data_IF_907217437555
#
_entry.id   IF_907217437555
#
_cell.length_a   1.000
_cell.length_b   1.000
_cell.length_c   1.000
_cell.angle_alpha   90.00
_cell.angle_beta   90.00
_cell.angle_gamma   90.00
#
_symmetry.space_group_name_H-M   'P 1'
#
loop_
_entity.id
_entity.type
_entity.pdbx_description
1 polymer ?
#
# COMPACT_ATOMS: atom_id res chain seq x y z
N UNK A 1 2.36 -6.75 9.82
CA UNK A 1 2.70 -7.64 9.28
C UNK A 1 3.62 -7.03 7.69
N UNK A 2 4.76 -7.70 7.36
CA UNK A 2 5.48 -7.34 6.28
C UNK A 2 4.46 -7.85 4.77
N UNK A 3 4.68 -6.47 3.85
CA UNK A 3 4.32 -6.39 2.62
C UNK A 3 4.54 -7.93 2.15
N UNK A 4 5.71 -7.78 1.74
CA UNK A 4 5.87 -9.77 0.75
C UNK A 4 5.16 -10.71 1.41
N UNK A 5 5.23 -10.70 2.87
CA UNK A 5 4.66 -11.50 3.82
C UNK A 5 3.17 -11.53 3.47
N UNK A 6 2.38 -10.93 3.61
CA UNK A 6 1.26 -10.35 3.30
C UNK A 6 0.81 -10.93 2.12
N UNK A 7 1.81 -11.38 1.04
CA UNK A 7 1.09 -11.34 -0.47
C UNK A 7 1.28 -12.74 -0.52
N UNK A 8 2.83 -13.53 0.35
CA UNK A 8 2.90 -14.60 0.93
C UNK A 8 1.51 -15.22 1.06
N UNK A 9 1.42 -14.98 2.13
CA UNK A 9 0.10 -15.14 2.96
C UNK A 9 -1.23 -15.58 1.85
N UNK A 10 -1.71 -14.21 1.44
CA UNK A 10 -2.54 -14.22 0.57
C UNK A 10 -2.76 -15.56 -0.89
N UNK A 11 -1.37 -15.74 -0.97
CA UNK A 11 -1.43 -16.78 -2.10
C UNK A 11 -1.14 -17.96 -1.56
N UNK A 12 -2.15 -18.34 -0.28
CA UNK A 12 -2.15 -19.53 0.23
C UNK A 12 -3.18 -19.60 -0.03
N UNK A 13 -4.30 -18.81 0.27
CA UNK A 13 -5.94 -18.38 0.04
C UNK A 13 -6.21 -19.22 -1.33
N UNK A 14 -7.25 -20.28 -1.27
CA UNK A 14 -7.67 -20.97 -2.41
C UNK A 14 -8.53 -20.23 -3.31
N UNK A 15 -9.09 -18.76 -2.87
CA UNK A 15 -9.79 -17.96 -4.16
C UNK A 15 -8.53 -17.29 -4.54
N UNK A 16 -7.86 -17.01 -3.62
CA UNK A 16 -6.62 -15.71 -4.54
C UNK A 16 -5.66 -16.90 -5.39
N UNK A 17 -5.06 -17.98 -5.24
CA UNK A 17 -4.51 -18.32 -5.88
C UNK A 17 -5.66 -18.60 -7.50
N UNK A 18 -6.22 -19.02 -7.21
CA UNK A 18 -7.67 -19.11 -8.47
C UNK A 18 -7.34 -17.74 -9.67
N UNK A 19 -7.16 -16.57 -8.65
CA UNK A 19 -7.34 -15.20 -9.35
C UNK A 19 -6.50 -15.09 -10.60
N UNK A 20 -5.16 -15.84 -10.79
CA UNK A 20 -3.79 -15.61 -11.54
C UNK A 20 -4.91 -16.10 -12.76
N UNK A 21 -5.40 -17.44 -12.65
CA UNK A 21 -6.05 -18.38 -13.87
C UNK A 21 -7.14 -17.72 -14.66
N UNK A 22 -7.50 -16.80 -13.66
CA UNK A 22 -9.02 -15.77 -14.41
C UNK A 22 -8.32 -14.58 -14.60
N UNK A 23 -6.94 -14.17 -15.22
CA UNK A 23 -6.63 -12.98 -15.68
C UNK A 23 -6.38 -11.81 -14.88
N UNK A 24 -6.73 -12.32 -13.29
CA UNK A 24 -6.17 -11.15 -12.22
C UNK A 24 -4.88 -10.97 -11.71
N UNK A 25 -4.18 -10.01 -12.01
CA UNK A 25 -2.81 -9.60 -11.03
C UNK A 25 -2.93 -8.80 -10.33
N UNK A 26 -2.17 -8.76 -8.93
CA UNK A 26 -1.50 -7.87 -8.15
C UNK A 26 -1.49 -6.28 -8.45
N UNK A 27 -2.11 -5.50 -8.43
CA UNK A 27 -1.90 -4.36 -8.76
C UNK A 27 -1.92 -3.03 -7.61
N UNK A 28 -1.96 -3.47 -6.32
CA UNK A 28 -1.51 -2.51 -5.32
C UNK A 28 -1.31 -3.27 -3.99
N UNK A 29 -1.18 -2.35 -3.32
CA UNK A 29 -0.80 -3.00 -1.66
C UNK A 29 -0.97 -1.68 -0.90
N UNK A 30 -2.12 -1.95 0.15
CA UNK A 30 -2.38 -0.74 1.19
C UNK A 30 -2.54 -1.16 2.46
N UNK A 31 -1.59 -0.35 3.32
CA UNK A 31 -1.53 -0.85 4.93
C UNK A 31 -2.42 0.52 5.75
N UNK A 32 -3.08 0.33 6.77
CA UNK A 32 -3.83 1.38 7.58
C UNK A 32 -3.00 0.89 8.97
N UNK A 33 -1.49 1.69 9.47
CA UNK A 33 -0.68 1.59 10.05
C UNK A 33 -1.85 2.07 12.03
N UNK A 34 -2.14 1.53 13.00
CA UNK A 34 -2.39 1.74 14.14
C UNK A 34 -2.13 3.22 14.23
N UNK A 35 -3.37 4.10 15.36
CA UNK A 35 -3.62 5.31 15.13
C UNK A 35 -2.01 5.67 16.26
N UNK A 36 -0.99 6.86 15.74
CA UNK A 36 -0.11 7.28 16.48
C UNK A 36 1.32 5.87 16.22
N UNK A 37 0.84 5.45 15.62
CA UNK A 37 1.92 4.57 15.31
C UNK A 37 2.99 4.27 14.36
N UNK A 38 3.75 3.25 13.95
CA UNK A 38 4.86 3.30 12.32
C UNK A 38 4.71 1.55 12.23
N UNK A 39 3.67 0.94 13.21
CA UNK A 39 3.94 -0.40 13.04
C UNK A 39 2.49 -1.02 11.93
N UNK A 40 3.46 -1.43 11.35
CA UNK A 40 2.54 -2.35 10.46
C UNK A 40 2.01 -3.17 11.04
N UNK A 41 0.61 -3.20 10.36
CA UNK A 41 -0.63 -4.51 10.56
C UNK A 41 -0.92 -5.46 9.12
N UNK A 42 -2.42 -4.94 9.45
CA UNK A 42 -3.03 -5.39 8.15
C UNK A 42 -3.12 -4.93 6.27
N UNK A 43 -2.74 -5.93 5.50
CA UNK A 43 -3.11 -5.22 4.43
C UNK A 43 -3.99 -5.85 3.81
N UNK A 44 -4.40 -4.74 2.96
CA UNK A 44 -5.31 -4.69 1.73
C UNK A 44 -4.50 -4.91 -0.02
N UNK A 45 -4.55 -5.89 -0.36
CA UNK A 45 -3.94 -6.10 -1.61
C UNK A 45 -5.54 -6.51 -2.11
N UNK A 46 -4.98 -5.22 -3.39
CA UNK A 46 -6.03 -5.35 -4.42
C UNK A 46 -5.66 -6.27 -5.90
N UNK A 47 -6.00 -7.03 -6.34
CA UNK A 47 -5.98 -7.65 -7.72
C UNK A 47 -6.98 -7.02 -8.52
N UNK A 48 -6.72 -6.61 -10.15
CA UNK A 48 -7.30 -6.43 -10.84
C UNK A 48 -7.23 -7.12 -12.37
N UNK A 49 -8.39 -6.82 -12.89
CA UNK A 49 -8.37 -7.65 -14.30
C UNK A 49 -9.14 -7.10 -15.27
N UNK A 50 -8.20 -6.71 -16.16
CA UNK A 50 -8.56 -6.01 -17.45
C UNK A 50 -9.62 -6.06 -18.45
N UNK A 51 -10.09 -7.39 -18.52
CA UNK A 51 -10.59 -7.95 -19.39
C UNK A 51 -12.38 -7.90 -18.70
N UNK A 52 -12.32 -8.11 -17.53
CA UNK A 52 -13.33 -7.96 -16.96
C UNK A 52 -14.03 -6.10 -16.49
N UNK A 53 -12.44 -5.66 -16.50
CA UNK A 53 -12.71 -4.15 -15.87
C UNK A 53 -12.87 -4.38 -14.22
N UNK A 54 -12.67 -5.45 -13.38
CA UNK A 54 -13.23 -5.67 -12.61
C UNK A 54 -11.57 -5.45 -10.70
N UNK A 55 -12.03 -5.51 -10.05
CA UNK A 55 -11.18 -5.49 -8.70
C UNK A 55 -11.53 -6.27 -7.48
N UNK A 56 -10.49 -6.97 -7.15
CA UNK A 56 -11.02 -7.64 -5.89
C UNK A 56 -9.89 -7.38 -4.94
N UNK A 57 -10.21 -7.18 -3.60
CA UNK A 57 -9.57 -6.97 -2.37
C UNK A 57 -9.33 -8.25 -1.42
N UNK A 58 -8.30 -8.25 -1.16
CA UNK A 58 -7.36 -9.27 -0.06
C UNK A 58 -7.30 -8.68 1.09
N UNK A 59 -7.80 -8.32 1.73
CA UNK A 59 -7.93 -8.09 3.55
C UNK A 59 -6.73 -9.55 4.18
N UNK A 60 -5.27 -8.93 4.56
CA UNK A 60 -4.66 -10.24 4.97
C UNK A 60 -4.00 -9.72 6.19
N UNK A 61 -4.65 -10.18 7.30
CA UNK A 61 -4.21 -10.38 8.89
C UNK A 61 -3.46 -11.71 9.00
N UNK A 62 -2.84 -11.30 10.49
CA UNK A 62 -2.13 -12.70 11.00
C UNK A 62 -2.82 -13.86 11.32
N UNK A 63 -2.92 -14.64 10.04
CA UNK A 63 -3.54 -16.45 9.77
C UNK A 63 -4.74 -16.12 9.30
N UNK A 64 -5.28 -14.90 8.78
CA UNK A 64 -6.59 -14.78 8.24
C UNK A 64 -6.32 -14.10 6.68
N UNK A 65 -7.31 -14.51 5.50
CA UNK A 65 -7.35 -13.95 4.33
C UNK A 65 -9.05 -13.70 4.09
N UNK A 66 -9.02 -12.50 4.14
CA UNK A 66 -10.38 -11.97 3.72
C UNK A 66 -10.77 -11.38 2.41
N UNK A 67 -11.57 -11.87 1.68
CA UNK A 67 -11.58 -11.64 -0.23
C UNK A 67 -12.77 -11.53 -0.04
N UNK A 68 -12.96 -10.25 -0.40
CA UNK A 68 -13.98 -8.99 -1.17
C UNK A 68 -14.86 -9.57 -2.51
N UNK A 69 -16.03 -9.67 -2.29
CA UNK A 69 -16.46 -9.72 -3.92
C UNK A 69 -16.06 -8.80 -4.84
N UNK A 70 -15.96 -9.33 -5.94
CA UNK A 70 -15.52 -8.32 -7.22
C UNK A 70 -16.22 -6.91 -7.38
N UNK A 71 -15.52 -6.14 -7.58
CA UNK A 71 -16.01 -4.70 -8.05
C UNK A 71 -15.68 -3.74 -8.73
N UNK A 72 -16.21 -2.94 -9.12
CA UNK A 72 -15.91 -1.95 -10.26
C UNK A 72 -14.74 -0.86 -9.78
N UNK A 73 -13.57 -1.04 -10.63
CA UNK A 73 -12.49 -0.06 -9.88
C UNK A 73 -12.51 1.49 -10.27
N UNK A 74 -12.06 1.87 -9.05
CA UNK A 74 -12.44 3.69 -9.08
C UNK A 74 -11.57 4.20 -10.13
N UNK A 75 -9.75 3.50 -10.63
CA UNK A 75 -9.06 4.13 -10.96
C UNK A 75 -7.90 3.11 -10.95
N UNK A 76 -7.80 2.14 -11.55
CA UNK A 76 -6.86 1.21 -11.15
C UNK A 76 -5.93 1.66 -12.43
N UNK A 77 -4.48 1.11 -12.07
CA UNK A 77 -3.60 1.09 -12.83
C UNK A 77 -3.57 -0.30 -13.51
N UNK A 78 -3.47 -0.08 -14.99
CA UNK A 78 -3.60 -1.33 -15.81
C UNK A 78 -2.47 -2.56 -15.94
N UNK A 79 -1.35 -2.25 -15.01
CA UNK A 79 -0.10 -3.04 -15.01
C UNK A 79 -0.14 -3.61 -13.78
N UNK A 80 0.75 -4.51 -13.81
CA UNK A 80 1.00 -5.37 -12.77
C UNK A 80 2.00 -4.58 -11.50
N UNK A 81 1.67 -5.05 -10.55
CA UNK A 81 2.70 -4.45 -9.43
C UNK A 81 3.67 -5.62 -9.70
N UNK A 82 5.30 -4.93 -10.17
CA UNK A 82 6.50 -6.18 -10.23
C UNK A 82 7.18 -6.38 -9.10
N UNK A 83 6.64 -7.14 -8.34
CA UNK A 83 7.33 -7.41 -6.82
C UNK A 83 8.33 -7.84 -6.84
N UNK A 84 9.20 -7.91 -7.93
CA UNK A 84 11.37 -8.45 -8.11
C UNK A 84 11.96 -6.87 -8.14
N UNK A 85 11.19 -5.33 -8.64
CA UNK A 85 11.70 -4.33 -8.29
C UNK A 85 11.68 -3.83 -7.47
N UNK A 86 10.80 -4.61 -6.25
CA UNK A 86 10.73 -3.87 -4.85
C UNK A 86 12.03 -4.72 -3.62
N UNK A 87 13.06 -3.55 -4.13
CA UNK A 87 14.69 -3.99 -3.58
C UNK A 87 14.51 -3.45 -1.79
N UNK A 88 13.99 -2.56 -1.73
CA UNK A 88 13.96 -1.66 -0.32
C UNK A 88 12.56 -2.64 0.17
N UNK A 89 12.90 -2.97 1.52
CA UNK A 89 11.78 -2.85 2.51
C UNK A 89 10.81 -1.64 2.87
N UNK A 90 9.40 -2.11 3.43
CA UNK A 90 9.01 -1.18 3.84
C UNK A 90 9.33 -0.81 5.07
N UNK A 91 9.81 -1.13 5.99
CA UNK A 91 10.62 -0.55 7.15
C UNK A 91 11.45 -0.05 7.14
N UNK A 92 12.79 0.03 6.35
CA UNK A 92 13.65 1.29 5.65
C UNK A 92 12.49 1.95 5.42
N UNK A 93 11.67 1.72 4.46
CA UNK A 93 10.94 3.39 3.85
C UNK A 93 10.33 3.86 4.71
N UNK A 94 9.82 3.35 5.64
CA UNK A 94 9.27 4.04 6.84
C UNK A 94 10.21 4.59 7.67
N UNK A 95 11.64 4.48 7.86
CA UNK A 95 12.19 5.29 8.52
C UNK A 95 12.48 6.31 7.96
N UNK A 96 12.63 6.27 6.27
CA UNK A 96 13.09 7.44 5.76
C UNK A 96 11.65 8.43 5.69
N UNK A 97 10.23 7.91 5.50
CA UNK A 97 9.51 8.57 5.58
C UNK A 97 8.70 9.46 6.49
N UNK A 98 9.07 8.43 7.71
CA UNK A 98 8.88 9.13 9.15
C UNK A 98 10.02 10.22 9.65
N UNK A 99 11.55 10.35 9.23
CA UNK A 99 12.48 11.04 9.32
C UNK A 99 11.69 12.78 8.65
N UNK A 100 11.15 12.31 7.45
CA UNK A 100 10.95 13.38 6.68
C UNK A 100 9.30 14.30 7.27
N UNK A 101 8.62 13.42 7.40
CA UNK A 101 7.47 13.71 8.14
C UNK A 101 7.50 14.63 9.74
N UNK A 102 8.91 14.06 10.51
CA UNK A 102 9.01 14.78 11.88
C UNK A 102 9.76 16.26 11.46
N UNK A 103 10.28 16.47 10.35
CA UNK A 103 10.94 17.64 9.75
C UNK A 103 9.75 18.80 9.90
N UNK A 104 8.49 18.12 9.86
CA UNK A 104 7.29 19.69 9.85
C UNK A 104 6.65 19.81 11.14
N UNK A 105 7.80 19.48 12.12
CA UNK A 105 7.26 19.29 14.19
C UNK A 105 5.27 19.02 13.89
N UNK A 106 4.59 18.47 12.97
CA UNK A 106 3.41 17.93 13.11
C UNK A 106 3.24 16.85 13.90
N UNK A 107 2.21 16.34 14.86
CA UNK A 107 1.33 15.24 15.86
C UNK A 107 1.00 14.34 14.73
N UNK A 108 1.29 13.57 14.47
CA UNK A 108 1.19 12.46 14.05
C UNK A 108 -0.54 11.71 14.59
N UNK A 109 -1.52 11.34 14.03
CA UNK A 109 -2.90 11.30 14.09
C UNK A 109 -2.55 9.61 13.56
N UNK A 110 -2.51 9.24 12.15
CA UNK A 110 -2.61 7.86 11.17
C UNK A 110 -1.56 8.16 10.29
N UNK A 111 -1.45 7.18 9.89
CA UNK A 111 0.00 6.86 8.73
C UNK A 111 -1.43 5.59 7.67
N UNK A 112 -1.44 6.18 6.36
CA UNK A 112 -1.85 5.30 5.14
C UNK A 112 0.20 4.73 4.47
N UNK A 113 0.17 3.67 4.25
CA UNK A 113 0.74 3.11 2.80
C UNK A 113 0.45 2.07 1.86
N UNK A 114 1.03 3.21 0.86
CA UNK A 114 0.20 2.23 -0.45
C UNK A 114 1.79 2.46 -1.17
N UNK A 115 1.10 0.94 -1.37
CA UNK A 115 2.40 0.68 -2.72
C UNK A 115 1.69 0.28 -3.95
N UNK A 116 1.82 0.81 -5.63
CA UNK A 116 1.74 0.61 -6.18
C UNK A 116 2.09 0.18 -7.44
N UNK A 117 1.41 -0.02 -8.77
CA UNK A 117 2.06 -0.03 -9.89
C UNK A 117 2.84 1.14 -11.12
N UNK A 118 3.32 0.22 -12.40
CA UNK A 118 3.60 1.59 -12.96
C UNK A 118 5.12 1.76 -13.08
N UNK A 119 5.56 2.45 -11.91
CA UNK A 119 6.80 2.86 -11.31
C UNK A 119 6.62 2.30 -9.34
N UNK A 120 6.91 1.10 -9.18
CA UNK A 120 6.88 0.91 -7.69
C UNK A 120 7.43 1.97 -6.80
N UNK A 121 6.59 2.67 -6.27
CA UNK A 121 7.03 3.97 -5.00
C UNK A 121 6.37 3.28 -3.75
N UNK A 122 6.96 3.38 -2.94
CA UNK A 122 6.33 3.60 -1.34
C UNK A 122 5.57 4.87 -0.99
N UNK A 123 4.37 4.97 -0.86
CA UNK A 123 3.78 6.46 -0.39
C UNK A 123 3.50 6.44 0.93
N UNK A 124 3.81 7.12 1.43
CA UNK A 124 3.17 7.32 2.54
C UNK A 124 2.61 9.09 3.09
N UNK A 125 1.02 8.74 4.03
CA UNK A 125 0.40 9.34 4.00
C UNK A 125 0.48 9.94 5.55
N UNK A 126 0.86 10.51 6.00
CA UNK A 126 0.79 11.03 7.88
C UNK A 126 -0.55 12.24 7.67
N UNK A 127 -1.23 11.58 7.91
CA UNK A 127 -2.32 12.42 8.45
C UNK A 127 -2.06 13.10 10.19
N UNK A 128 -2.38 14.40 10.02
CA UNK A 128 -2.01 14.87 11.69
C UNK A 128 -3.10 15.14 12.26
N UNK A 129 -2.99 15.27 13.20
CA UNK A 129 -4.47 15.49 14.70
C UNK A 129 -5.13 16.72 14.07
N UNK A 130 -4.15 17.60 13.17
CA UNK A 130 -5.24 19.13 12.49
C UNK A 130 -5.44 18.97 11.38
N UNK A 131 -5.77 17.05 10.84
CA UNK A 131 -6.64 17.35 9.41
C UNK A 131 -5.02 17.28 7.94
N UNK A 132 -4.26 17.88 8.79
CA UNK A 132 -3.10 18.14 7.47
C UNK A 132 -2.91 16.77 7.15
N UNK A 133 -2.12 16.68 5.69
CA UNK A 133 -1.72 15.24 5.35
C UNK A 133 -0.57 15.54 4.42
N UNK A 134 1.02 14.94 5.10
CA UNK A 134 2.25 15.25 4.75
C UNK A 134 2.42 13.59 4.10
N UNK A 135 2.44 14.23 2.61
CA UNK A 135 3.09 12.93 1.79
C UNK A 135 4.36 12.93 1.39
N UNK A 136 4.81 11.52 1.89
CA UNK A 136 6.24 11.16 1.21
C UNK A 136 6.16 9.86 0.16
N UNK A 137 6.55 10.62 -0.64
CA UNK A 137 7.51 9.09 -1.97
C UNK A 137 8.92 8.86 -1.38
N UNK A 138 8.72 7.02 -1.54
CA UNK A 138 9.62 6.89 -1.83
C UNK A 138 10.27 5.59 -3.04
N UNK A 139 11.37 6.12 -3.89
CA UNK A 139 11.03 4.69 -4.64
C UNK A 139 11.48 3.46 -4.28
N UNK A 140 11.11 2.49 -4.42
CA UNK A 140 10.95 1.07 -4.33
C UNK A 140 11.68 0.20 -4.57
N UNK A 141 12.34 1.05 -5.36
CA UNK A 141 14.10 0.33 -6.65
C UNK A 141 15.14 0.77 -5.68
N UNK A 142 15.30 1.92 -5.71
CA UNK A 142 15.95 3.02 -4.88
C UNK A 142 16.23 3.47 -3.94
N UNK A 143 15.31 3.60 -3.14
CA UNK A 143 14.91 4.00 -1.87
C UNK A 143 14.91 5.35 -1.94
N UNK A 144 15.47 6.47 -2.87
CA UNK A 144 15.13 7.36 -2.58
C UNK A 144 14.03 8.30 -2.35
N UNK A 145 13.78 9.32 -1.78
CA UNK A 145 12.97 10.07 -1.67
C UNK A 145 12.46 10.99 -2.60
N UNK A 146 11.21 10.83 -3.44
CA UNK A 146 11.47 11.45 -4.50
C UNK A 146 10.26 12.63 -4.38
N UNK A 147 9.53 12.56 -3.30
CA UNK A 147 8.41 13.50 -3.35
C UNK A 147 8.18 14.11 -1.62
N UNK A 148 7.71 14.61 -1.15
CA UNK A 148 7.98 15.80 -0.18
C UNK A 148 7.22 16.88 0.30
N UNK A 149 5.48 16.27 0.05
CA UNK A 149 4.25 17.46 0.06
C UNK A 149 3.53 17.11 1.12
N UNK A 150 3.25 18.90 2.07
CA UNK A 150 2.34 19.26 2.66
C UNK A 150 1.27 19.52 1.90
N UNK A 151 -0.24 18.88 2.32
CA UNK A 151 -1.77 19.15 2.32
C UNK A 151 -2.41 19.53 2.79
N UNK A 152 -3.00 20.81 2.96
CA UNK A 152 -4.47 20.82 4.04
C UNK A 152 -5.72 20.10 3.19
N UNK A 153 -6.08 19.14 4.34
CA UNK A 153 -7.52 18.37 3.88
C UNK A 153 -8.33 19.88 3.85
N UNK A 154 -8.29 21.06 3.59
CA UNK A 154 -9.31 22.39 3.39
C UNK A 154 -10.16 22.26 2.14
N UNK A 155 -11.28 21.71 2.33
CA UNK A 155 -12.06 22.13 1.07
C UNK A 155 -12.10 23.78 0.27
#
# INVERSE_FOLDING_TARGET
MKFKDAVKEAGKNEHVKGLAGRGYFLNSGIALLAPGTYAFGDWILTYYNKGENKVIQACVSDGCVDVRPPAEPLNPSKTALDLKRIKTSEEKMMEKAKRAFLAHKKVLSQVIVVIQSEKPFWRFSFITKTLEVVTVEVDAEKGAVTRDDVNALTK
#
